data_IF_724693054073
#
_entry.id   IF_724693054073
#
_cell.length_a   1.000
_cell.length_b   1.000
_cell.length_c   1.000
_cell.angle_alpha   90.00
_cell.angle_beta   90.00
_cell.angle_gamma   90.00
#
_symmetry.space_group_name_H-M   'P 1'
#
loop_
_entity.id
_entity.type
_entity.pdbx_description
1 polymer ?
#
# COMPACT_ATOMS: atom_id res chain seq x y z
N UNK A 1 20.53 2.17 -3.77
CA UNK A 1 20.39 3.10 -2.75
C UNK A 1 19.57 4.44 -4.04
N UNK A 2 17.61 4.67 -2.99
CA UNK A 2 16.96 5.12 -4.10
C UNK A 2 16.21 6.24 -2.69
N UNK A 3 15.66 7.37 -3.45
CA UNK A 3 14.87 8.13 -2.31
C UNK A 3 13.67 7.97 -2.60
N UNK A 4 12.68 7.23 -1.14
CA UNK A 4 11.48 6.83 -1.34
C UNK A 4 10.71 7.69 -0.48
N UNK A 5 9.49 8.04 -1.05
CA UNK A 5 8.36 8.86 -0.31
C UNK A 5 7.25 7.57 0.06
N UNK A 6 6.92 7.82 1.51
CA UNK A 6 6.13 7.02 2.16
C UNK A 6 4.97 8.14 2.64
N UNK A 7 3.94 8.10 1.75
CA UNK A 7 2.82 8.63 2.16
C UNK A 7 1.57 7.74 2.55
N UNK A 8 1.19 8.47 3.96
CA UNK A 8 0.68 7.62 5.26
C UNK A 8 1.86 6.89 6.26
N UNK A 9 2.80 7.34 6.46
CA UNK A 9 4.20 7.20 7.72
C UNK A 9 3.42 6.41 8.50
N UNK A 10 2.66 7.05 9.38
CA UNK A 10 2.40 6.48 10.26
C UNK A 10 1.46 5.35 10.58
N UNK A 11 1.06 5.20 9.29
CA UNK A 11 0.33 3.63 9.43
C UNK A 11 0.73 2.42 10.16
N UNK A 12 0.66 1.53 10.03
CA UNK A 12 0.88 0.50 11.01
C UNK A 12 1.86 -0.83 9.89
N UNK A 13 1.45 -0.60 8.78
CA UNK A 13 2.30 -1.48 7.39
C UNK A 13 3.60 -0.37 7.50
N UNK A 14 2.99 0.41 7.02
CA UNK A 14 4.07 2.18 6.69
C UNK A 14 5.48 1.91 8.00
N UNK A 15 5.12 1.92 9.09
CA UNK A 15 6.18 1.64 10.00
C UNK A 15 7.49 0.42 9.92
N UNK A 16 6.19 -0.43 9.60
CA UNK A 16 6.94 -1.65 9.39
C UNK A 16 8.30 -1.49 8.28
N UNK A 17 7.64 -0.78 6.61
CA UNK A 17 8.36 -0.70 6.06
C UNK A 17 9.59 0.50 6.24
N UNK A 18 9.16 1.15 7.15
CA UNK A 18 10.31 2.20 7.11
C UNK A 18 11.36 1.80 8.37
N UNK A 19 11.15 0.94 9.55
CA UNK A 19 12.00 -0.08 9.92
C UNK A 19 12.71 -0.85 9.06
N UNK A 20 11.95 -1.86 8.18
CA UNK A 20 12.56 -2.58 7.46
C UNK A 20 13.95 -1.85 6.48
N UNK A 21 13.25 -0.78 5.79
CA UNK A 21 13.84 -0.14 4.73
C UNK A 21 15.76 0.40 5.50
N UNK A 22 15.87 1.09 6.67
CA UNK A 22 16.66 1.37 8.01
C UNK A 22 17.31 0.49 8.08
N UNK A 23 16.85 -0.49 8.06
CA UNK A 23 17.63 -1.74 9.07
C UNK A 23 18.81 -2.18 7.59
N UNK A 24 17.93 -2.61 6.34
CA UNK A 24 18.31 -3.77 5.50
C UNK A 24 19.20 -2.66 4.47
N UNK A 25 19.04 -1.47 4.36
CA UNK A 25 19.07 -0.60 3.12
C UNK A 25 20.00 0.65 3.45
N UNK A 26 20.31 1.46 2.28
CA UNK A 26 20.72 2.70 2.19
C UNK A 26 20.09 3.65 1.87
N UNK A 27 18.68 3.14 1.65
CA UNK A 27 17.60 4.48 1.35
C UNK A 27 17.31 5.58 1.95
N UNK A 28 17.07 6.50 0.99
CA UNK A 28 16.17 7.73 1.43
C UNK A 28 14.84 7.96 1.59
N UNK A 29 14.04 8.10 3.04
CA UNK A 29 13.44 8.15 3.39
C UNK A 29 12.40 9.65 3.42
N UNK A 30 11.30 9.59 2.90
CA UNK A 30 10.61 11.16 3.00
C UNK A 30 9.14 10.60 3.47
N UNK A 31 9.40 10.93 4.62
CA UNK A 31 7.73 10.37 5.79
C UNK A 31 6.41 11.74 5.50
N UNK A 32 5.62 11.19 4.45
CA UNK A 32 5.01 12.23 4.63
C UNK A 32 3.13 11.74 5.07
N UNK A 33 2.97 12.83 6.29
CA UNK A 33 1.61 12.42 6.65
C UNK A 33 1.07 13.95 7.06
N UNK A 34 -0.19 13.44 7.96
CA UNK A 34 -1.17 14.45 8.65
C UNK A 34 -0.46 14.48 10.55
N UNK A 35 -0.23 15.64 11.07
CA UNK A 35 0.18 16.04 12.32
C UNK A 35 1.69 14.90 12.55
N UNK A 36 2.20 15.50 11.33
CA UNK A 36 3.71 14.86 12.21
C UNK A 36 4.35 14.71 13.57
N UNK A 37 3.64 15.07 14.28
CA UNK A 37 4.28 14.99 15.87
C UNK A 37 4.01 13.74 16.40
N UNK A 38 3.50 12.67 14.86
CA UNK A 38 2.51 11.63 15.86
C UNK A 38 3.72 10.37 15.62
N UNK A 39 4.74 10.88 14.54
CA UNK A 39 5.82 9.46 14.60
C UNK A 39 7.17 10.02 14.72
N UNK A 40 8.36 9.16 15.53
CA UNK A 40 9.54 10.01 15.70
C UNK A 40 10.42 9.24 14.86
N UNK A 41 11.70 10.50 13.89
CA UNK A 41 12.93 9.97 13.57
C UNK A 41 13.86 9.24 14.17
N UNK A 42 13.97 7.91 13.54
CA UNK A 42 14.71 7.15 14.16
C UNK A 42 16.01 7.29 13.88
N UNK A 43 16.18 7.75 12.15
CA UNK A 43 17.46 7.95 11.64
C UNK A 43 17.58 9.51 10.78
N UNK A 44 18.12 10.56 11.13
CA UNK A 44 18.08 11.75 11.01
C UNK A 44 18.73 12.22 9.65
N UNK A 45 19.89 11.52 9.60
CA UNK A 45 20.31 11.29 8.04
C UNK A 45 20.20 10.82 7.14
N UNK A 46 18.95 9.68 7.53
CA UNK A 46 17.98 9.22 5.95
C UNK A 46 16.59 9.51 6.29
N UNK A 47 16.49 10.12 7.39
CA UNK A 47 14.53 10.28 7.44
C UNK A 47 13.92 12.03 7.07
N UNK A 48 13.30 12.40 6.22
CA UNK A 48 12.57 13.68 6.32
C UNK A 48 11.37 13.87 6.38
N UNK A 49 10.75 14.39 7.48
CA UNK A 49 9.17 14.17 7.35
C UNK A 49 8.87 15.49 6.54
N UNK A 50 8.06 15.43 6.22
CA UNK A 50 6.94 16.57 5.93
C UNK A 50 5.11 16.35 6.03
N UNK A 51 4.94 17.47 6.58
CA UNK A 51 3.69 17.24 7.38
C UNK A 51 2.74 18.03 5.83
N UNK A 52 1.86 16.87 5.62
CA UNK A 52 0.77 17.19 4.43
C UNK A 52 -0.47 16.39 4.49
N UNK A 53 -1.87 16.47 3.37
CA UNK A 53 -2.40 15.87 3.23
C UNK A 53 -2.54 14.82 1.97
N UNK A 54 -2.66 13.95 1.88
CA UNK A 54 -2.68 12.93 1.02
C UNK A 54 -3.34 13.48 -0.75
N UNK A 55 -4.88 13.97 0.15
CA UNK A 55 -5.59 14.87 -0.84
C UNK A 55 -4.98 16.03 -1.39
N UNK A 56 -3.84 16.58 -0.91
CA UNK A 56 -3.46 18.08 -1.32
C UNK A 56 -2.44 17.81 -2.17
N UNK A 57 -2.98 17.27 -3.68
CA UNK A 57 -1.96 17.50 -4.92
C UNK A 57 -0.46 18.58 -4.26
N UNK A 58 -0.95 19.57 -4.23
CA UNK A 58 0.50 20.33 -4.36
C UNK A 58 1.49 20.43 -2.64
N UNK A 59 0.92 19.41 -1.78
CA UNK A 59 1.97 19.22 -0.46
C UNK A 59 2.46 18.33 -1.50
N UNK A 60 2.04 16.90 -2.23
CA UNK A 60 2.64 16.21 -3.14
C UNK A 60 3.60 16.55 -3.78
N UNK A 61 3.41 17.17 -4.39
CA UNK A 61 4.22 17.34 -5.58
C UNK A 61 5.40 18.03 -5.07
N UNK A 62 5.68 18.75 -3.69
CA UNK A 62 6.56 19.20 -3.09
C UNK A 62 7.18 18.17 -3.00
N UNK A 63 6.97 17.17 -2.41
CA UNK A 63 7.63 15.76 -1.42
C UNK A 63 8.06 15.72 -2.38
N UNK A 64 7.64 15.20 -3.99
CA UNK A 64 8.20 14.40 -4.47
C UNK A 64 9.35 15.05 -5.53
N UNK A 65 10.06 16.04 -5.06
CA UNK A 65 11.31 16.49 -5.35
C UNK A 65 12.49 15.56 -5.04
N UNK A 66 13.32 15.14 -5.81
CA UNK A 66 13.96 13.89 -6.00
C UNK A 66 13.75 12.76 -5.74
N UNK A 67 12.53 12.51 -5.61
CA UNK A 67 12.26 11.33 -4.70
C UNK A 67 12.05 10.23 -6.50
N UNK A 68 12.20 8.86 -6.40
CA UNK A 68 12.94 7.75 -7.26
C UNK A 68 11.24 6.66 -7.25
N UNK A 69 11.02 6.74 -5.66
CA UNK A 69 9.61 5.59 -5.22
C UNK A 69 8.75 6.10 -5.01
N UNK A 70 7.64 6.00 -5.00
CA UNK A 70 6.30 6.76 -3.92
C UNK A 70 5.51 5.13 -4.02
N UNK A 71 5.86 5.21 -2.35
CA UNK A 71 4.84 3.69 -1.48
C UNK A 71 3.71 4.40 -0.95
N UNK A 72 2.54 4.79 -1.22
CA UNK A 72 1.28 4.97 -0.63
C UNK A 72 0.61 3.74 0.18
N UNK A 73 0.91 3.91 1.44
CA UNK A 73 -0.56 3.69 2.89
C UNK A 73 -1.29 4.12 2.95
N UNK A 74 -2.34 4.22 2.39
CA UNK A 74 -3.28 5.39 2.34
C UNK A 74 -4.63 4.77 2.55
N UNK A 75 -5.78 5.50 3.56
CA UNK A 75 -6.67 4.91 4.01
C UNK A 75 -7.74 5.94 4.46
N UNK A 76 -8.82 5.42 4.28
CA UNK A 76 -9.94 6.72 4.23
C UNK A 76 -11.05 6.77 3.66
N UNK A 77 -12.03 7.01 3.60
CA UNK A 77 -13.21 7.05 2.72
C UNK A 77 -12.90 7.96 1.51
N UNK A 78 -12.26 8.88 1.49
CA UNK A 78 -11.93 9.97 0.36
C UNK A 78 -10.60 9.07 -0.15
N UNK A 79 -10.33 7.57 -0.42
CA UNK A 79 -9.41 7.07 -0.77
C UNK A 79 -9.27 7.49 -1.95
N UNK A 80 -10.25 7.28 -2.94
CA UNK A 80 -10.50 8.12 -4.37
C UNK A 80 -9.90 9.46 -4.90
N UNK A 81 -9.93 10.54 -3.93
CA UNK A 81 -9.51 11.93 -4.24
C UNK A 81 -8.01 11.79 -3.90
N UNK A 82 -7.74 10.79 -2.70
CA UNK A 82 -6.26 10.24 -2.85
C UNK A 82 -5.48 9.90 -3.79
N UNK A 83 -5.96 8.34 -4.10
CA UNK A 83 -5.73 8.34 -5.66
C UNK A 83 -5.05 9.27 -6.62
N UNK A 84 -6.80 10.31 -6.90
CA UNK A 84 -6.34 11.29 -8.17
C UNK A 84 -5.53 12.46 -7.50
N UNK A 85 -4.91 13.07 -6.56
CA UNK A 85 -4.04 13.60 -5.97
C UNK A 85 -2.99 13.25 -6.56
N UNK A 86 -2.22 11.84 -5.56
CA UNK A 86 -1.27 11.30 -5.82
C UNK A 86 -0.76 11.37 -6.88
N UNK A 87 -1.85 10.65 -8.17
CA UNK A 87 -1.58 10.21 -9.58
C UNK A 87 -1.43 11.15 -10.18
N UNK A 88 -2.24 12.60 -9.77
CA UNK A 88 -2.24 13.52 -10.61
C UNK A 88 -0.82 14.61 -10.47
N UNK A 89 -0.56 14.54 -8.94
CA UNK A 89 0.96 14.91 -8.62
C UNK A 89 2.06 14.55 -9.46
N UNK A 90 2.18 13.05 -8.83
CA UNK A 90 3.50 12.04 -10.11
C UNK A 90 3.26 13.04 -11.62
N UNK A 91 2.55 12.61 -12.25
CA UNK A 91 2.40 13.14 -13.75
C UNK A 91 2.52 14.58 -13.83
N UNK A 92 2.87 15.54 -12.86
CA UNK A 92 3.98 16.90 -12.84
C UNK A 92 5.13 16.58 -12.95
N UNK A 93 5.81 15.26 -12.65
CA UNK A 93 7.29 15.20 -12.15
C UNK A 93 7.75 13.88 -13.01
N UNK A 94 9.04 13.30 -13.03
CA UNK A 94 10.02 12.44 -13.67
C UNK A 94 9.47 11.29 -13.11
N UNK A 95 8.90 11.44 -11.71
CA UNK A 95 8.52 10.03 -10.77
C UNK A 95 7.66 8.80 -11.14
N UNK A 96 7.89 7.68 -11.46
CA UNK A 96 7.40 6.62 -12.22
C UNK A 96 6.93 5.44 -11.31
N UNK A 97 7.58 5.36 -10.42
CA UNK A 97 7.17 4.00 -9.47
C UNK A 97 6.16 4.02 -8.65
N UNK A 98 4.90 3.57 -8.58
CA UNK A 98 4.31 3.91 -7.13
C UNK A 98 3.49 1.99 -6.90
N UNK A 99 4.07 2.62 -6.10
CA UNK A 99 3.22 0.60 -4.73
C UNK A 99 2.01 1.59 -4.35
N UNK A 100 0.82 0.98 -3.98
CA UNK A 100 -0.02 1.03 -3.86
C UNK A 100 -1.21 0.37 -2.76
N UNK A 101 -1.52 0.12 -1.86
CA UNK A 101 -1.70 -0.35 -0.82
C UNK A 101 -3.42 -0.45 -1.08
N UNK A 102 -4.33 -0.98 -1.60
CA UNK A 102 -5.64 -1.41 -1.39
C UNK A 102 -6.09 -2.70 -0.53
N UNK A 103 -7.28 -3.23 -0.88
CA UNK A 103 -8.04 -4.26 0.05
C UNK A 103 -8.44 -5.43 -1.44
N UNK A 104 -8.40 -6.29 -0.59
CA UNK A 104 -8.81 -8.01 -1.03
C UNK A 104 -10.51 -7.40 -1.33
N UNK A 105 -10.91 -7.96 -2.49
CA UNK A 105 -12.45 -7.90 -2.64
C UNK A 105 -12.98 -6.50 -3.50
N UNK A 106 -11.97 -5.57 -4.20
CA UNK A 106 -12.79 -4.50 -4.79
C UNK A 106 -12.59 -4.93 -5.73
N UNK A 107 -12.25 -6.10 -6.64
CA UNK A 107 -12.62 -6.80 -7.85
C UNK A 107 -13.67 -8.39 -8.13
N UNK A 108 -14.18 -8.07 -6.89
CA UNK A 108 -15.72 -9.30 -6.65
C UNK A 108 -14.30 -10.90 -6.57
N UNK A 109 -13.11 -10.74 -6.38
CA UNK A 109 -12.30 -11.95 -6.40
C UNK A 109 -12.19 -13.00 -5.27
N UNK A 110 -12.65 -13.04 -4.73
CA UNK A 110 -12.72 -13.69 -3.07
C UNK A 110 -14.02 -14.65 -3.30
N UNK A 111 -13.57 -16.26 -3.41
CA UNK A 111 -15.03 -17.41 -3.70
C UNK A 111 -15.50 -17.30 -2.71
N UNK A 112 -16.41 -18.52 -2.67
CA UNK A 112 -17.25 -19.14 -1.42
C UNK A 112 -17.71 -18.56 -0.50
N UNK A 113 -17.91 -19.25 0.47
CA UNK A 113 -17.78 -18.98 1.68
C UNK A 113 -17.69 -17.14 2.42
N UNK A 114 -16.13 -17.38 2.10
CA UNK A 114 -15.21 -15.95 2.72
C UNK A 114 -15.82 -15.30 1.73
N UNK A 115 -15.98 -14.78 0.55
CA UNK A 115 -16.38 -13.89 -0.28
C UNK A 115 -17.65 -13.43 -0.08
N UNK A 116 -18.44 -14.49 -0.02
CA UNK A 116 -19.83 -14.01 1.15
C UNK A 116 -19.74 -13.15 2.37
N UNK A 117 -19.12 -13.89 3.27
CA UNK A 117 -18.46 -12.98 4.20
C UNK A 117 -18.05 -11.59 4.64
N UNK A 118 -16.93 -11.58 3.71
CA UNK A 118 -16.11 -10.53 3.30
C UNK A 118 -16.98 -9.34 2.49
N UNK A 119 -18.20 -9.56 1.98
CA UNK A 119 -18.86 -8.68 1.44
C UNK A 119 -19.86 -8.14 2.36
N UNK A 120 -20.73 -8.91 3.30
CA UNK A 120 -21.00 -8.92 4.17
C UNK A 120 -20.53 -7.73 5.63
N UNK A 121 -18.65 -8.12 5.44
CA UNK A 121 -17.98 -7.18 6.60
C UNK A 121 -17.51 -5.66 5.65
N UNK A 122 -17.09 -5.76 4.10
CA UNK A 122 -17.10 -4.16 3.43
C UNK A 122 -17.84 -3.92 2.60
N UNK A 123 -19.08 -4.38 2.12
CA UNK A 123 -20.07 -3.60 1.33
C UNK A 123 -20.47 -2.35 1.79
N UNK A 124 -21.12 -1.13 1.54
CA UNK A 124 -21.73 -0.34 2.58
C UNK A 124 -21.01 0.55 2.31
N UNK A 125 -20.25 0.96 1.32
CA UNK A 125 -19.58 2.15 1.02
C UNK A 125 -17.67 2.17 1.89
N UNK A 126 -16.98 1.17 1.72
CA UNK A 126 -16.11 0.71 2.14
C UNK A 126 -15.46 -0.09 0.89
N UNK A 127 -15.58 -0.70 0.11
CA UNK A 127 -15.30 -0.94 -1.11
C UNK A 127 -15.38 -0.31 -2.23
N UNK A 128 -16.19 0.11 -2.24
CA UNK A 128 -16.42 1.04 -3.91
C UNK A 128 -15.67 2.25 -3.85
N UNK A 129 -15.48 2.75 -3.06
CA UNK A 129 -14.01 3.99 -2.98
C UNK A 129 -12.94 3.19 -3.26
N UNK A 130 -12.16 2.20 -2.72
CA UNK A 130 -11.34 1.53 -3.21
C UNK A 130 -10.90 0.99 -4.24
N UNK A 131 -12.32 0.46 -5.09
CA UNK A 131 -12.34 0.43 -6.14
C UNK A 131 -12.06 1.41 -7.22
N UNK A 132 -12.69 2.56 -6.92
CA UNK A 132 -12.39 3.28 -7.62
C UNK A 132 -11.42 4.28 -7.57
N UNK A 133 -10.37 4.28 -6.24
CA UNK A 133 -8.81 4.39 -6.24
C UNK A 133 -8.17 3.57 -7.20
N UNK A 134 -8.52 2.11 -6.79
CA UNK A 134 -7.63 0.95 -7.58
C UNK A 134 -7.96 1.64 -9.56
N UNK A 135 -8.94 1.80 -9.73
CA UNK A 135 -9.37 2.13 -11.14
C UNK A 135 -8.55 3.41 -11.60
N UNK A 136 -8.66 4.25 -10.73
CA UNK A 136 -7.67 5.60 -11.01
C UNK A 136 -5.85 5.42 -11.21
N UNK A 137 -5.77 4.65 -10.08
CA UNK A 137 -3.95 4.29 -10.31
C UNK A 137 -3.93 3.56 -11.85
N UNK A 138 -4.81 2.11 -12.00
CA UNK A 138 -4.90 1.74 -12.80
C UNK A 138 -5.41 2.35 -14.31
N UNK A 139 -5.85 3.14 -14.66
CA UNK A 139 -5.36 4.01 -15.75
C UNK A 139 -4.51 4.86 -16.05
N UNK A 140 -3.50 5.29 -15.44
CA UNK A 140 -2.42 6.17 -15.40
C UNK A 140 -1.65 5.53 -16.20
N UNK A 141 -0.47 6.30 -16.60
CA UNK A 141 0.54 5.20 -17.34
C UNK A 141 1.62 4.94 -16.68
N UNK A 142 1.63 5.44 -14.97
CA UNK A 142 2.87 4.80 -14.36
C UNK A 142 2.88 3.53 -14.31
N UNK A 143 4.27 3.25 -13.64
CA UNK A 143 4.95 1.85 -13.08
C UNK A 143 4.54 1.63 -12.31
N UNK A 144 2.50 1.09 -11.80
CA UNK A 144 2.18 1.25 -10.62
C UNK A 144 2.41 -0.52 -10.24
N UNK A 145 2.24 -0.83 -8.82
CA UNK A 145 1.56 -1.96 -8.36
C UNK A 145 0.75 -1.78 -6.80
N UNK A 146 -0.25 -2.31 -7.19
CA UNK A 146 -1.37 -2.43 -6.58
C UNK A 146 -1.00 -3.74 -5.49
N UNK A 147 -1.64 -3.54 -4.13
CA UNK A 147 -1.12 -4.66 -3.34
C UNK A 147 -2.69 -4.62 -2.83
N UNK A 148 -3.60 -5.50 -2.78
CA UNK A 148 -4.54 -5.92 -2.02
C UNK A 148 -4.56 -6.81 -1.08
N UNK A 149 -4.53 -7.18 0.09
CA UNK A 149 -4.21 -7.70 1.32
C UNK A 149 -5.32 -8.49 1.64
N UNK A 150 -4.95 -9.63 2.03
CA UNK A 150 -5.69 -10.19 2.81
C UNK A 150 -6.64 -9.65 4.17
N UNK A 151 -6.81 -10.17 5.25
CA UNK A 151 -7.72 -9.45 6.33
C UNK A 151 -5.88 -9.60 7.41
N UNK A 152 -5.70 -8.01 8.02
CA UNK A 152 -4.71 -8.24 8.65
C UNK A 152 -4.73 -8.51 10.28
N UNK A 153 -3.42 -9.54 9.93
CA UNK A 153 -2.72 -9.93 11.56
C UNK A 153 -1.65 -9.00 11.97
N UNK A 154 -1.51 -9.17 13.37
CA UNK A 154 -0.33 -8.56 13.84
C UNK A 154 0.75 -9.73 14.27
N UNK A 155 0.54 -10.86 13.79
CA UNK A 155 1.34 -11.76 13.80
C UNK A 155 2.71 -11.65 13.37
N UNK A 156 3.73 -12.15 13.98
CA UNK A 156 4.91 -11.78 13.68
C UNK A 156 6.09 -13.11 13.13
N UNK A 157 4.91 -12.96 11.37
CA UNK A 157 5.58 -13.97 10.52
C UNK A 157 5.89 -13.16 9.74
N UNK A 158 7.00 -13.74 8.82
CA UNK A 158 6.98 -13.20 7.04
C UNK A 158 6.39 -14.29 6.37
N UNK A 159 4.82 -14.86 5.93
CA UNK A 159 4.58 -15.79 5.29
C UNK A 159 3.24 -15.05 4.53
N UNK A 160 3.69 -14.91 3.37
CA UNK A 160 2.71 -14.75 1.97
C UNK A 160 2.61 -15.71 0.73
N UNK A 161 1.70 -16.27 -0.20
CA UNK A 161 1.39 -16.12 -1.55
C UNK A 161 0.38 -14.83 -1.71
N UNK A 162 0.81 -14.66 -3.48
CA UNK A 162 0.45 -14.19 -3.88
C UNK A 162 -0.83 -14.39 -5.38
N UNK A 163 -1.67 -13.44 -5.49
CA UNK A 163 -3.15 -14.13 -6.96
C UNK A 163 -2.65 -12.55 -7.70
N UNK A 164 -3.42 -12.78 -8.76
CA UNK A 164 -2.80 -11.76 -9.79
C UNK A 164 -4.54 -11.42 -9.90
N UNK A 165 -4.48 -9.93 -10.60
CA UNK A 165 -6.18 -9.35 -10.73
C UNK A 165 -6.25 -10.32 -11.89
N UNK A 166 -7.79 -10.96 -11.67
CA UNK A 166 -8.34 -11.76 -12.77
C UNK A 166 -8.44 -13.63 -12.06
N UNK A 167 -7.76 -13.31 -11.33
CA UNK A 167 -7.65 -14.73 -10.63
C UNK A 167 -7.82 -14.85 -8.99
N UNK A 168 -8.56 -16.44 -8.49
CA UNK A 168 -9.12 -16.42 -7.48
C UNK A 168 -8.56 -16.12 -6.32
N UNK A 169 -8.98 -15.22 -5.46
CA UNK A 169 -8.11 -14.62 -4.08
C UNK A 169 -8.56 -16.16 -3.33
N UNK A 170 -7.21 -16.50 -2.64
CA UNK A 170 -6.83 -17.61 -1.71
C UNK A 170 -6.73 -17.00 -0.38
N UNK A 171 -6.73 -17.40 0.83
CA UNK A 171 -6.58 -17.71 2.32
C UNK A 171 -7.44 -16.44 2.69
N UNK A 172 -7.47 -16.65 3.91
CA UNK A 172 -8.56 -15.39 4.44
C UNK A 172 -8.05 -13.97 5.88
N UNK A 173 -6.46 -14.59 5.79
CA UNK A 173 -6.02 -13.48 6.68
C UNK A 173 -4.31 -13.36 5.75
N UNK A 174 -3.62 -12.36 6.62
CA UNK A 174 -2.16 -11.92 6.18
C UNK A 174 -1.73 -11.16 7.43
N UNK A 175 -0.11 -11.51 7.62
CA UNK A 175 0.42 -10.66 8.92
C UNK A 175 0.70 -9.39 8.38
N UNK A 176 0.65 -8.12 8.76
CA UNK A 176 1.15 -6.86 8.66
C UNK A 176 2.79 -6.65 8.30
N UNK A 177 3.05 -7.61 8.74
CA UNK A 177 4.81 -8.37 8.27
C UNK A 177 5.19 -8.76 6.95
N UNK A 178 4.16 -9.70 6.84
CA UNK A 178 4.12 -10.34 5.48
C UNK A 178 3.95 -8.78 4.08
N UNK A 179 2.91 -7.93 4.37
CA UNK A 179 2.92 -7.20 3.31
C UNK A 179 3.82 -5.85 3.39
N UNK A 180 4.42 -5.66 4.53
CA UNK A 180 5.65 -4.76 4.94
C UNK A 180 6.82 -5.61 4.09
N UNK A 181 7.41 -6.86 4.78
CA UNK A 181 8.30 -7.48 3.11
C UNK A 181 7.69 -7.30 1.85
N UNK A 182 6.81 -7.70 1.36
CA UNK A 182 6.57 -7.20 0.16
C UNK A 182 6.95 -6.02 -0.53
N UNK A 183 6.29 -4.96 0.26
CA UNK A 183 6.51 -3.74 -0.51
C UNK A 183 8.14 -3.63 0.09
N UNK A 184 9.02 -3.61 0.53
CA UNK A 184 10.35 -3.67 0.89
C UNK A 184 10.90 -4.50 -0.52
N UNK A 185 10.66 -5.54 -0.64
CA UNK A 185 10.63 -5.97 -2.06
C UNK A 185 10.69 -5.24 -3.38
N UNK A 186 9.43 -5.05 -3.30
CA UNK A 186 9.46 -4.51 -4.56
C UNK A 186 9.97 -3.03 -4.56
N UNK A 187 10.31 -2.21 -3.35
CA UNK A 187 11.19 -0.91 -3.56
C UNK A 187 12.73 -1.39 -4.03
N UNK A 188 12.99 -2.36 -3.06
CA UNK A 188 14.73 -3.14 -3.29
C UNK A 188 14.84 -3.73 -4.84
N UNK A 189 13.55 -3.98 -5.51
CA UNK A 189 13.48 -4.04 -7.21
C UNK A 189 12.45 -3.54 -7.96
N UNK A 190 12.18 -2.30 -8.22
CA UNK A 190 11.63 -1.83 -8.42
C UNK A 190 10.51 -1.97 -9.90
N UNK A 191 11.89 -2.72 -10.94
CA UNK A 191 10.87 -3.16 -12.09
C UNK A 191 10.48 -4.62 -11.87
N UNK A 192 10.02 -5.40 -10.85
CA UNK A 192 9.08 -6.61 -10.20
C UNK A 192 7.46 -5.63 -10.42
N UNK A 193 6.76 -6.40 -10.70
CA UNK A 193 5.28 -6.27 -10.68
C UNK A 193 4.96 -4.85 -11.27
N UNK A 194 5.54 -4.52 -12.37
CA UNK A 194 5.38 -3.37 -13.16
C UNK A 194 3.51 -3.75 -13.62
N UNK A 195 2.48 -2.44 -13.41
CA UNK A 195 1.46 -2.67 -13.55
C UNK A 195 0.45 -3.78 -13.56
N UNK A 196 0.87 -4.67 -12.14
CA UNK A 196 0.02 -5.99 -11.84
C UNK A 196 -0.48 -5.56 -10.18
N UNK A 197 -1.62 -5.93 -10.20
CA UNK A 197 -2.28 -6.02 -9.26
C UNK A 197 -2.54 -7.80 -8.17
N UNK A 198 -1.73 -7.36 -7.21
CA UNK A 198 -1.06 -8.41 -6.05
C UNK A 198 -2.03 -8.66 -5.23
N UNK A 199 -3.17 -9.86 -5.34
CA UNK A 199 -3.59 -10.31 -4.08
C UNK A 199 -2.38 -10.91 -2.71
N UNK A 200 -2.93 -10.66 -1.53
CA UNK A 200 -1.94 -11.28 -0.73
C UNK A 200 -2.35 -11.68 0.25
N UNK A 201 -2.51 -12.95 0.78
CA UNK A 201 -2.69 -13.89 1.61
C UNK A 201 -1.43 -14.88 2.18
N UNK A 202 -1.84 -15.24 3.93
CA UNK A 202 -0.79 -16.23 4.27
C UNK A 202 -1.18 -17.76 3.68
N UNK A 203 -0.61 -18.69 3.16
CA UNK A 203 -1.06 -20.01 2.82
C UNK A 203 -1.25 -20.24 3.58
N UNK A 204 -1.95 -21.98 3.16
CA UNK A 204 -3.55 -22.92 4.14
C UNK A 204 -4.04 -22.25 5.40
N UNK A 205 -4.39 -20.67 4.52
CA UNK A 205 -5.48 -20.23 5.59
C UNK A 205 -6.83 -19.95 5.34
N UNK A 206 -7.39 -20.92 4.28
CA UNK A 206 -8.24 -21.10 3.82
C UNK A 206 -9.59 -21.12 4.55
N UNK A 207 -10.76 -20.77 4.75
CA UNK A 207 -11.55 -21.24 5.51
C UNK A 207 -12.70 -19.97 5.32
N UNK A 208 -13.92 -20.14 6.30
CA UNK A 208 -14.98 -18.85 5.83
C UNK A 208 -14.93 -17.32 6.29
N UNK A 209 -13.49 -17.29 7.38
CA UNK A 209 -13.52 -16.21 7.94
C UNK A 209 -11.91 -16.03 8.69
N UNK A 210 -11.54 -14.99 8.90
CA UNK A 210 -10.10 -14.90 9.10
C UNK A 210 -10.17 -15.48 10.65
N UNK A 211 -8.97 -16.18 11.37
CA UNK A 211 -9.15 -17.42 12.49
C UNK A 211 -9.48 -16.62 13.44
N UNK A 212 -9.70 -15.36 13.55
CA UNK A 212 -10.31 -14.73 14.95
C UNK A 212 -11.71 -14.16 15.08
N UNK A 213 -12.66 -14.31 14.28
CA UNK A 213 -13.53 -14.09 13.96
C UNK A 213 -14.49 -15.14 14.50
#
# INVERSE_FOLDING_TARGET
MANVLILGANGQIAKLVEKQLLDETDHQLTLFLRQANRITVADPKRETVIEGDATNRQAIIKALDGIDIVYANLSGKNIEDQAKAVVGAIDRTNVQRLIWISTLGIYDEVPGAFGKWNHQQLDGGYLEPYTAAAKVVENSDLDYTIIRPAWLSNKDIVSYETTEKGEPFKGTEVSRKSIADLVVKLINHPSQAIRHSLGVNQPNTDGDKPSWY
#
